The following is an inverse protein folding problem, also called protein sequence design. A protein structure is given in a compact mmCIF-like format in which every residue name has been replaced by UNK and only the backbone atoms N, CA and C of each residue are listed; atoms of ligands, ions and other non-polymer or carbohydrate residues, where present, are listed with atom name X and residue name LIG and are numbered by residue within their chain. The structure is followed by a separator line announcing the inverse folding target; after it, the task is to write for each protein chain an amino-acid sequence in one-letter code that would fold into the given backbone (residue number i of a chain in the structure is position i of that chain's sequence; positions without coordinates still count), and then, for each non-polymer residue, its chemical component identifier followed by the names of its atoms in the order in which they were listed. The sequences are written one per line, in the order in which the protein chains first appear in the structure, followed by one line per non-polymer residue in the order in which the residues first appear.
data_IF_942219699736
#
_entry.id   IF_942219699736
#
_cell.length_a   1.000
_cell.length_b   1.000
_cell.length_c   1.000
_cell.angle_alpha   90.00
_cell.angle_beta   90.00
_cell.angle_gamma   90.00
#
_symmetry.space_group_name_H-M   'P 1'
#
loop_
_entity.id
_entity.type
_entity.pdbx_description
1 polymer ?
#
# COMPACT_ATOMS: atom_id res chain seq x y z
N UNK A 1 -3.36 5.59 5.35
CA UNK A 1 -3.81 5.19 3.79
C UNK A 1 -3.71 3.84 3.88
N UNK A 2 -4.19 3.70 3.12
CA UNK A 2 -4.81 2.22 2.66
C UNK A 2 -4.56 1.75 1.36
N UNK A 3 -3.57 1.26 0.67
CA UNK A 3 -3.60 0.98 -0.92
C UNK A 3 -3.97 -0.63 -1.19
N UNK A 4 -4.69 -1.00 -1.85
CA UNK A 4 -5.37 -2.15 -1.70
C UNK A 4 -4.67 -2.90 -3.63
N UNK A 5 -4.56 -3.39 -3.27
CA UNK A 5 -3.54 -4.47 -4.43
C UNK A 5 -4.06 -5.68 -4.43
N UNK A 6 -5.22 -6.13 -3.61
CA UNK A 6 -5.73 -7.53 -3.84
C UNK A 6 -5.91 -8.18 -5.61
N UNK A 7 -6.24 -7.41 -6.76
CA UNK A 7 -5.89 -7.60 -8.14
C UNK A 7 -4.84 -7.16 -8.80
N UNK A 8 -4.14 -6.58 -8.16
CA UNK A 8 -3.03 -6.52 -8.93
C UNK A 8 -1.86 -7.28 -9.68
N UNK A 9 -2.35 -8.23 -10.32
CA UNK A 9 -1.73 -9.20 -10.84
C UNK A 9 -1.67 -8.21 -12.39
N UNK A 10 -2.57 -7.34 -12.64
CA UNK A 10 -2.20 -6.60 -14.30
C UNK A 10 -1.51 -5.18 -14.31
N UNK A 11 -0.96 -5.19 -12.65
CA UNK A 11 -0.34 -3.82 -12.50
C UNK A 11 1.00 -3.88 -12.93
N UNK A 12 1.35 -2.90 -14.09
CA UNK A 12 2.80 -2.90 -14.30
C UNK A 12 4.03 -1.81 -13.42
N UNK A 13 5.17 -1.83 -13.88
CA UNK A 13 5.80 -1.38 -13.15
C UNK A 13 5.72 0.10 -13.04
N UNK A 14 5.27 0.75 -13.93
CA UNK A 14 5.25 2.19 -14.12
C UNK A 14 3.65 2.36 -13.20
N UNK A 15 2.93 1.59 -13.12
CA UNK A 15 1.73 1.99 -11.90
C UNK A 15 2.30 1.55 -10.70
N UNK A 16 3.58 1.05 -10.44
CA UNK A 16 3.96 1.32 -8.63
C UNK A 16 4.79 2.23 -8.85
N UNK A 17 5.45 3.16 -9.64
CA UNK A 17 6.04 4.27 -9.68
C UNK A 17 5.50 5.62 -9.35
N UNK A 18 3.51 5.44 -10.39
CA UNK A 18 2.02 6.42 -9.69
C UNK A 18 2.22 6.35 -8.64
N UNK A 19 2.15 4.78 -7.72
CA UNK A 19 1.89 4.90 -6.08
C UNK A 19 2.85 5.29 -6.08
N UNK A 20 4.32 5.44 -5.92
CA UNK A 20 5.68 5.98 -5.26
C UNK A 20 5.64 7.36 -5.24
N UNK A 21 4.79 7.98 -6.62
CA UNK A 21 5.11 9.39 -6.65
C UNK A 21 3.41 9.96 -5.74
N UNK A 22 2.73 9.21 -5.67
CA UNK A 22 1.47 9.63 -4.92
C UNK A 22 1.69 9.73 -3.17
N UNK A 23 2.80 8.75 -3.19
CA UNK A 23 3.48 8.34 -1.54
C UNK A 23 3.93 9.36 -1.36
N UNK A 24 4.92 9.69 -2.27
CA UNK A 24 5.95 10.97 -2.06
C UNK A 24 4.78 12.10 -1.64
N UNK A 25 4.24 12.82 -2.37
CA UNK A 25 3.13 13.87 -1.94
C UNK A 25 2.42 13.66 -0.88
N UNK A 26 1.96 12.86 -0.65
CA UNK A 26 1.07 12.80 0.49
C UNK A 26 1.77 12.46 1.32
N UNK A 27 3.56 12.08 1.67
CA UNK A 27 4.14 12.07 2.85
C UNK A 27 3.84 12.56 4.05
N UNK A 28 3.86 14.09 3.79
CA UNK A 28 3.89 14.91 4.79
C UNK A 28 2.78 15.00 5.47
N UNK A 29 1.72 14.41 5.33
CA UNK A 29 0.23 14.22 6.51
C UNK A 29 0.50 12.78 6.95
N UNK A 30 0.61 11.56 6.14
CA UNK A 30 0.42 9.91 6.63
C UNK A 30 1.30 10.08 7.87
N UNK A 31 0.64 9.53 8.74
CA UNK A 31 1.44 8.61 10.12
C UNK A 31 1.50 7.43 9.51
N UNK A 32 0.49 6.66 8.99
CA UNK A 32 1.19 5.10 8.85
C UNK A 32 0.09 4.51 7.21
N UNK A 33 1.16 4.00 6.75
CA UNK A 33 0.20 3.42 5.58
C UNK A 33 0.14 1.86 5.24
N UNK A 34 -0.43 1.23 5.06
CA UNK A 34 -0.75 -0.11 4.28
C UNK A 34 -1.13 -0.57 3.63
N UNK A 35 -0.44 -1.59 2.82
CA UNK A 35 -0.61 -2.38 1.73
C UNK A 35 -1.17 -3.65 1.48
N UNK A 36 -2.07 -3.80 1.34
CA UNK A 36 -2.61 -5.47 0.60
C UNK A 36 -2.27 -6.34 -0.36
N UNK A 37 -1.27 -7.03 0.25
CA UNK A 37 -1.18 -7.63 -1.25
C UNK A 37 -0.87 -9.05 -0.97
N UNK A 38 -1.99 -9.67 -1.48
CA UNK A 38 -2.79 -11.13 -0.77
C UNK A 38 -1.98 -11.95 -1.55
N UNK A 39 -1.61 -12.31 -2.71
CA UNK A 39 -1.50 -13.46 -3.83
C UNK A 39 -0.64 -12.92 -4.72
N UNK A 40 0.66 -12.06 -4.89
CA UNK A 40 1.59 -11.88 -5.75
C UNK A 40 3.10 -11.78 -5.32
N UNK A 41 3.52 -13.02 -5.16
CA UNK A 41 4.58 -12.97 -4.35
C UNK A 41 6.00 -11.96 -5.25
N UNK A 42 6.08 -12.17 -6.58
CA UNK A 42 7.07 -11.01 -7.35
C UNK A 42 6.65 -9.69 -6.98
N UNK A 43 5.31 -9.36 -6.96
CA UNK A 43 5.22 -7.73 -6.30
C UNK A 43 5.45 -7.69 -5.26
N UNK A 44 5.07 -8.40 -4.40
CA UNK A 44 5.24 -8.38 -2.65
C UNK A 44 6.94 -8.11 -2.11
N UNK A 45 8.23 -8.83 -3.35
CA UNK A 45 9.20 -8.87 -3.01
C UNK A 45 9.95 -7.33 -3.64
N UNK A 46 9.10 -6.81 -4.72
CA UNK A 46 9.41 -5.35 -5.05
C UNK A 46 8.88 -4.23 -3.96
N UNK A 47 7.59 -4.52 -3.52
CA UNK A 47 7.01 -3.58 -2.66
C UNK A 47 8.37 -3.83 -1.22
N UNK A 48 8.67 -4.86 -0.93
CA UNK A 48 9.15 -4.95 -0.02
C UNK A 48 10.66 -4.29 -0.02
N UNK A 49 11.64 -4.17 -0.87
CA UNK A 49 12.73 -4.05 -1.48
C UNK A 49 12.56 -2.07 -1.37
N UNK A 50 11.58 -1.78 -1.88
CA UNK A 50 11.47 -0.40 -2.12
C UNK A 50 10.43 0.39 -0.88
N UNK A 51 10.24 -0.16 0.72
CA UNK A 51 9.70 0.53 1.46
C UNK A 51 11.13 0.11 2.51
N UNK A 52 12.08 -0.92 2.43
CA UNK A 52 13.78 -0.94 2.75
C UNK A 52 14.39 0.06 2.52
N UNK A 53 14.13 0.72 1.37
CA UNK A 53 15.09 1.47 0.55
C UNK A 53 14.82 2.77 1.18
N UNK A 54 13.70 3.05 1.33
CA UNK A 54 12.81 4.57 1.88
C UNK A 54 13.09 4.33 3.14
N UNK A 55 13.35 2.96 4.13
CA UNK A 55 13.99 3.06 5.76
C UNK A 55 12.67 3.59 6.73
N UNK A 56 11.09 3.36 6.12
CA UNK A 56 9.94 4.06 6.96
C UNK A 56 9.57 2.73 7.87
N UNK A 57 9.31 3.13 9.22
CA UNK A 57 8.66 2.31 10.10
C UNK A 57 7.17 2.69 10.04
N UNK A 58 6.81 3.41 9.48
CA UNK A 58 5.59 3.85 9.22
C UNK A 58 4.67 2.75 8.24
N UNK A 59 5.36 2.52 7.13
CA UNK A 59 4.40 1.28 6.19
C UNK A 59 4.56 -0.31 6.43
N UNK A 60 3.41 -0.69 6.46
CA UNK A 60 3.22 -2.01 6.05
C UNK A 60 2.98 -3.10 5.50
N UNK A 61 3.47 -3.78 4.52
CA UNK A 61 2.58 -4.73 4.14
C UNK A 61 2.07 -5.68 5.09
N UNK A 62 0.44 -5.81 4.22
CA UNK A 62 -0.46 -6.59 5.07
C UNK A 62 -1.09 -7.93 4.29
N UNK A 63 -1.99 -8.72 4.43
CA UNK A 63 -2.52 -9.41 3.52
C UNK A 63 -4.02 -9.69 3.36
N UNK A 64 -4.75 -8.78 4.41
CA UNK A 64 -6.28 -8.71 4.41
C UNK A 64 -6.35 -6.72 4.32
N UNK A 65 -7.65 -6.20 4.34
CA UNK A 65 -7.90 -5.14 4.45
C UNK A 65 -8.23 -4.75 5.30
N UNK A 66 -9.01 -5.86 6.79
CA UNK A 66 -8.58 -5.60 7.95
C UNK A 66 -7.64 -5.29 8.82
N UNK A 67 -6.53 -6.08 8.44
CA UNK A 67 -5.09 -5.84 9.08
C UNK A 67 -4.54 -4.10 8.67
N UNK A 68 -4.99 -3.54 7.46
CA UNK A 68 -4.59 -3.12 7.02
C UNK A 68 -5.25 -1.79 7.59
N UNK A 69 -6.84 -2.01 8.16
CA UNK A 69 -8.03 -0.97 9.31
C UNK A 69 -7.19 -0.85 10.08
N UNK A 70 -6.89 -1.84 10.77
CA UNK A 70 -5.66 -1.90 12.51
C UNK A 70 -5.11 -1.39 12.45
N UNK A 71 -4.08 -1.65 11.80
CA UNK A 71 -2.42 -1.20 11.28
C UNK A 71 -2.73 0.69 11.33
N UNK A 72 -3.50 1.55 10.73
CA UNK A 72 -3.69 2.95 9.80
C UNK A 72 -4.52 3.08 11.25
N UNK A 73 -5.39 2.50 11.84
CA UNK A 73 -6.19 3.39 12.26
C UNK A 73 -7.64 4.10 11.98
N UNK A 74 -7.99 3.17 10.41
CA UNK A 74 -8.91 3.64 9.55
C UNK A 74 -9.92 2.87 10.13
N UNK A 75 -10.88 3.12 10.37
CA UNK A 75 -12.31 2.59 10.65
C UNK A 75 -13.59 1.93 10.35
N UNK A 76 -13.81 2.89 8.94
CA UNK A 76 -14.44 2.85 7.93
C UNK A 76 -13.56 3.65 6.94
N UNK A 77 -13.96 3.03 5.60
CA UNK A 77 -13.89 3.00 4.34
C UNK A 77 -15.07 3.17 3.51
N UNK A 78 -15.38 4.45 2.89
CA UNK A 78 -16.63 4.75 1.98
C UNK A 78 -15.68 4.34 0.49
N UNK A 79 -16.33 2.97 0.45
CA UNK A 79 -15.93 2.67 -1.89
C UNK A 79 -17.37 3.24 -2.26
N UNK A 80 -16.84 4.51 -2.78
CA UNK A 80 -17.78 4.66 -3.74
C UNK A 80 -17.69 4.01 -5.21
N UNK A 81 -18.49 3.10 -5.71
CA UNK A 81 -18.54 2.77 -6.52
C UNK A 81 -19.60 4.17 -7.72
N UNK A 82 -18.41 4.32 -8.67
CA UNK A 82 -19.25 4.76 -9.98
C UNK A 82 -19.97 3.45 -10.78
#
# INVERSE_FOLDING_TARGET
MIVDLLDAVFLKLSSIEIILKLLKETSRNLEKSAFVIPFNPPLKEEIKYVLEKAKSSKRKIVQTLDEAKEWTGISQIIIKKD
#
